data_IF_381121508294
#
_entry.id   IF_381121508294
#
_cell.length_a   1.000
_cell.length_b   1.000
_cell.length_c   1.000
_cell.angle_alpha   90.00
_cell.angle_beta   90.00
_cell.angle_gamma   90.00
#
_symmetry.space_group_name_H-M   'P 1'
#
loop_
_entity.id
_entity.type
_entity.pdbx_description
1 polymer ?
#
# COMPACT_ATOMS: atom_id res chain seq x y z
N UNK A 1 21.23 7.54 -4.51
CA UNK A 1 21.90 6.43 -3.18
C UNK A 1 22.89 7.56 -3.06
N UNK A 2 23.62 8.29 -3.35
CA UNK A 2 25.36 8.87 -2.55
C UNK A 2 24.63 9.83 -0.95
N UNK A 3 23.72 10.63 -1.35
CA UNK A 3 22.80 11.51 -0.09
C UNK A 3 22.67 10.23 1.01
N UNK A 4 21.84 8.84 0.71
CA UNK A 4 21.60 8.41 1.62
C UNK A 4 22.55 8.01 2.49
N UNK A 5 23.69 7.90 2.19
CA UNK A 5 24.81 6.64 2.56
C UNK A 5 25.31 7.82 3.62
N UNK A 6 25.66 8.81 3.13
CA UNK A 6 25.93 10.09 3.88
C UNK A 6 24.94 10.26 5.02
N UNK A 7 23.87 10.68 5.16
CA UNK A 7 23.14 10.89 6.36
C UNK A 7 22.98 9.35 7.25
N UNK A 8 23.50 8.08 6.88
CA UNK A 8 23.54 7.23 7.79
C UNK A 8 24.60 7.45 8.46
N UNK A 9 25.73 7.16 7.62
CA UNK A 9 26.83 7.78 8.41
C UNK A 9 27.03 9.19 9.24
N UNK A 10 26.60 10.24 9.10
CA UNK A 10 26.29 10.73 10.20
C UNK A 10 25.01 10.78 11.40
N UNK A 11 24.18 10.02 11.37
CA UNK A 11 23.34 9.71 12.39
C UNK A 11 23.87 8.42 13.37
N UNK A 12 24.76 7.31 12.42
CA UNK A 12 25.66 6.94 13.50
C UNK A 12 26.90 7.62 14.35
N UNK A 13 27.31 8.36 13.21
CA UNK A 13 28.68 9.42 14.53
C UNK A 13 27.66 10.48 15.29
N UNK A 14 26.71 10.37 15.01
CA UNK A 14 25.76 11.39 16.33
C UNK A 14 25.63 10.29 17.04
N UNK A 15 25.07 9.30 17.27
CA UNK A 15 24.53 8.18 17.95
C UNK A 15 26.20 7.45 18.74
N UNK A 16 27.00 7.41 17.97
CA UNK A 16 28.36 6.96 18.87
C UNK A 16 28.61 8.47 19.67
N UNK A 17 28.57 9.60 19.29
CA UNK A 17 29.18 10.99 20.37
C UNK A 17 27.80 11.26 21.06
N UNK A 18 26.78 10.78 20.93
CA UNK A 18 25.60 10.85 22.15
C UNK A 18 25.83 9.81 23.00
N UNK A 19 26.05 8.72 22.94
CA UNK A 19 26.57 7.53 23.80
C UNK A 19 27.53 7.47 24.35
N UNK A 20 28.96 8.45 24.27
CA UNK A 20 29.91 8.65 25.03
C UNK A 20 29.25 10.04 26.13
N UNK A 21 28.59 10.57 25.55
CA UNK A 21 28.24 11.46 26.70
C UNK A 21 26.99 10.99 27.94
N UNK A 22 26.73 9.75 28.17
CA UNK A 22 25.81 9.13 28.82
C UNK A 22 26.59 8.10 29.22
N UNK A 23 26.91 9.07 30.41
CA UNK A 23 27.98 7.72 31.49
C UNK A 23 27.31 6.84 32.07
N UNK A 24 26.24 5.80 31.40
CA UNK A 24 25.65 5.11 32.04
C UNK A 24 25.45 3.53 31.76
N UNK A 25 25.68 2.40 32.50
CA UNK A 25 26.24 1.17 31.94
C UNK A 25 25.13 0.36 31.19
N UNK A 26 25.16 0.30 29.79
CA UNK A 26 24.04 -0.63 29.41
C UNK A 26 24.22 -2.32 29.55
N UNK A 27 23.56 -2.34 30.05
CA UNK A 27 23.93 -3.98 30.06
C UNK A 27 23.29 -4.59 28.28
N UNK A 28 24.65 -4.99 27.51
CA UNK A 28 24.35 -5.64 26.11
C UNK A 28 24.10 -6.93 26.54
N UNK A 29 23.25 -7.49 25.53
CA UNK A 29 23.45 -9.29 25.41
C UNK A 29 24.77 -9.82 24.67
N UNK A 30 25.07 -10.63 25.63
CA UNK A 30 25.98 -11.50 25.13
C UNK A 30 26.10 -12.24 23.69
N UNK A 31 26.41 -11.68 22.84
CA UNK A 31 26.78 -11.97 21.47
C UNK A 31 27.83 -11.38 20.36
N UNK A 32 28.64 -9.73 20.68
CA UNK A 32 29.30 -9.44 19.68
C UNK A 32 30.16 -8.77 20.73
N UNK A 33 31.53 -9.85 20.68
CA UNK A 33 32.41 -9.43 21.43
C UNK A 33 33.60 -10.15 20.71
N UNK A 34 33.65 -9.54 19.37
CA UNK A 34 35.48 -9.49 18.66
C UNK A 34 35.22 -8.51 17.58
N UNK A 35 35.68 -7.67 17.83
CA UNK A 35 36.42 -6.36 17.48
C UNK A 35 36.62 -4.70 18.65
N UNK A 36 37.17 -4.93 19.43
CA UNK A 36 37.56 -3.60 20.16
C UNK A 36 38.67 -4.10 21.23
N UNK A 37 39.60 -4.42 20.99
CA UNK A 37 40.56 -4.40 21.24
C UNK A 37 42.29 -3.42 20.25
N UNK A 38 42.07 -2.43 20.22
CA UNK A 38 43.39 -1.52 19.80
C UNK A 38 42.56 -0.40 19.82
N UNK A 39 42.58 0.41 20.60
CA UNK A 39 42.93 2.27 20.55
C UNK A 39 43.16 2.20 21.59
N UNK A 40 44.70 2.56 21.17
CA UNK A 40 45.85 3.39 21.83
C UNK A 40 45.25 4.53 22.67
N UNK A 41 45.45 4.54 24.30
CA UNK A 41 45.36 6.30 24.60
C UNK A 41 46.03 7.00 23.98
N UNK A 42 45.77 8.03 23.33
CA UNK A 42 46.77 9.48 23.19
C UNK A 42 45.86 10.37 23.95
N UNK A 43 46.64 10.49 25.05
CA UNK A 43 46.40 11.45 26.12
C UNK A 43 47.51 12.76 25.44
N UNK A 44 47.18 13.47 24.93
CA UNK A 44 47.72 15.44 24.64
C UNK A 44 47.15 16.18 23.60
N UNK A 45 45.25 15.93 23.35
CA UNK A 45 44.81 16.76 22.53
C UNK A 45 43.77 17.29 23.38
N UNK A 46 43.71 17.79 25.01
CA UNK A 46 42.87 17.95 25.66
C UNK A 46 42.51 19.54 25.83
N UNK A 47 43.63 20.58 25.77
CA UNK A 47 43.62 21.56 26.20
C UNK A 47 43.32 22.80 25.03
N UNK A 48 42.95 22.70 23.92
CA UNK A 48 42.20 23.82 23.12
C UNK A 48 41.32 23.27 22.22
N UNK A 49 40.49 23.14 23.16
CA UNK A 49 38.36 23.22 22.64
C UNK A 49 38.44 24.68 23.51
N UNK A 50 38.70 25.76 22.54
CA UNK A 50 38.77 27.27 23.24
C UNK A 50 36.93 27.71 22.13
N UNK A 51 35.85 27.38 23.11
CA UNK A 51 35.14 28.30 23.30
C UNK A 51 34.17 28.72 21.74
N UNK A 52 33.83 27.34 21.37
CA UNK A 52 32.75 27.86 20.10
C UNK A 52 31.96 28.14 20.47
N UNK A 53 30.84 29.20 20.30
CA UNK A 53 29.64 29.70 21.68
C UNK A 53 28.35 28.51 21.02
N UNK A 54 28.05 28.05 22.15
CA UNK A 54 27.14 27.09 21.79
C UNK A 54 26.09 27.31 20.99
N UNK A 55 25.77 29.14 20.73
CA UNK A 55 24.84 29.28 19.75
C UNK A 55 25.39 29.06 18.31
N UNK A 56 26.65 28.94 17.66
CA UNK A 56 27.00 28.75 16.56
C UNK A 56 26.56 27.61 16.07
N UNK A 57 27.06 26.20 17.35
CA UNK A 57 26.47 25.20 16.90
C UNK A 57 25.27 24.41 17.05
N UNK A 58 24.45 25.81 17.57
CA UNK A 58 23.00 25.45 16.97
C UNK A 58 22.38 26.03 15.94
N UNK A 59 23.03 27.03 15.36
CA UNK A 59 22.66 27.44 13.81
C UNK A 59 23.08 26.79 13.27
N UNK A 60 24.61 26.08 13.26
CA UNK A 60 25.08 25.34 12.29
C UNK A 60 24.10 23.53 12.49
N UNK A 61 23.73 23.22 13.46
CA UNK A 61 22.15 22.52 13.18
C UNK A 61 21.09 23.00 12.81
N UNK A 62 20.94 24.20 12.67
CA UNK A 62 19.40 24.58 12.01
C UNK A 62 19.72 24.95 10.76
N UNK A 63 20.69 24.98 10.16
CA UNK A 63 21.20 24.98 8.57
C UNK A 63 21.07 23.63 7.89
N UNK A 64 21.37 22.64 8.72
CA UNK A 64 21.35 21.17 8.47
C UNK A 64 19.77 20.93 8.18
N UNK A 65 18.90 21.29 8.89
CA UNK A 65 17.48 21.27 9.21
C UNK A 65 16.81 21.54 7.86
N UNK A 66 16.95 22.55 7.41
CA UNK A 66 16.46 23.60 6.38
C UNK A 66 17.22 23.12 5.29
N UNK A 67 17.31 21.89 4.63
CA UNK A 67 17.45 21.76 3.55
C UNK A 67 15.83 21.77 2.59
N UNK A 68 15.58 21.92 1.41
CA UNK A 68 15.01 22.07 0.85
C UNK A 68 14.45 20.12 0.74
N UNK A 69 13.79 19.76 0.67
CA UNK A 69 13.10 18.03 0.31
C UNK A 69 12.61 17.71 -0.91
N UNK A 70 13.44 18.62 -1.95
CA UNK A 70 13.38 18.53 -3.33
C UNK A 70 13.00 17.24 -3.53
N UNK A 71 11.90 16.51 -3.74
CA UNK A 71 11.21 15.42 -4.17
C UNK A 71 12.29 15.11 -5.43
N UNK A 72 13.13 14.44 -5.44
CA UNK A 72 14.19 14.29 -6.56
C UNK A 72 13.75 14.15 -7.72
N UNK A 73 13.22 15.19 -8.25
CA UNK A 73 12.68 15.14 -9.57
C UNK A 73 13.17 13.84 -10.63
N UNK A 74 11.90 12.75 -10.84
CA UNK A 74 12.92 11.65 -11.34
C UNK A 74 12.81 11.61 -13.17
N UNK A 75 14.15 11.56 -13.49
CA UNK A 75 14.48 11.83 -15.21
C UNK A 75 14.10 10.79 -15.84
N UNK A 76 14.18 11.15 -16.82
CA UNK A 76 13.73 9.79 -17.99
C UNK A 76 15.07 9.03 -18.20
N UNK A 77 16.37 9.42 -17.72
CA UNK A 77 17.17 8.05 -17.19
C UNK A 77 16.94 7.33 -16.38
N UNK A 78 16.26 7.56 -14.85
CA UNK A 78 15.91 7.10 -13.86
C UNK A 78 14.99 5.64 -14.72
N UNK A 79 13.63 6.02 -15.23
CA UNK A 79 12.96 5.29 -16.20
C UNK A 79 13.40 4.46 -16.70
N UNK A 80 14.68 4.78 -17.62
CA UNK A 80 15.32 3.98 -18.91
C UNK A 80 16.11 2.55 -18.04
N UNK A 81 16.34 3.35 -16.37
CA UNK A 81 17.26 2.25 -16.02
C UNK A 81 16.17 1.40 -14.90
N UNK A 82 15.10 1.67 -15.01
CA UNK A 82 13.66 0.48 -14.19
C UNK A 82 13.71 -0.27 -15.24
N UNK A 83 13.22 -1.98 -14.54
CA UNK A 83 12.59 -2.94 -14.97
C UNK A 83 11.68 -2.98 -15.88
N UNK A 84 11.46 -4.02 -16.61
CA UNK A 84 9.55 -3.83 -17.57
C UNK A 84 8.89 -4.32 -16.42
N UNK A 85 8.86 -4.51 -15.00
CA UNK A 85 7.93 -5.06 -13.77
C UNK A 85 7.35 -3.60 -13.72
N UNK A 86 8.97 -3.36 -13.10
CA UNK A 86 8.49 -1.97 -12.18
C UNK A 86 8.00 -0.72 -12.88
N UNK A 87 8.10 -0.38 -14.51
CA UNK A 87 7.70 0.47 -15.67
C UNK A 87 5.87 -0.12 -15.80
N UNK A 88 5.39 -1.40 -15.44
CA UNK A 88 4.06 -1.52 -15.42
C UNK A 88 3.00 -1.36 -14.36
N UNK A 89 4.04 -1.79 -13.14
CA UNK A 89 3.40 -1.22 -11.88
C UNK A 89 3.49 0.28 -11.82
N UNK A 90 4.70 0.77 -11.98
CA UNK A 90 4.48 2.07 -12.00
C UNK A 90 3.44 3.14 -12.65
N UNK A 91 2.74 2.64 -14.03
CA UNK A 91 1.63 2.68 -14.94
C UNK A 91 0.54 2.28 -14.43
N UNK A 92 0.35 1.43 -13.62
CA UNK A 92 -1.13 0.83 -13.18
C UNK A 92 -1.57 1.21 -11.36
N UNK A 93 -0.62 1.88 -10.93
CA UNK A 93 -0.84 2.57 -9.64
C UNK A 93 -0.84 3.41 -10.13
N UNK A 94 -1.03 4.24 -11.09
CA UNK A 94 -1.65 5.33 -11.81
C UNK A 94 -3.21 5.26 -12.52
N UNK A 95 -3.46 4.03 -12.42
CA UNK A 95 -4.39 3.78 -13.42
C UNK A 95 -4.25 4.08 -14.98
N UNK A 96 -2.79 3.55 -15.52
CA UNK A 96 -2.60 3.42 -16.88
C UNK A 96 -2.23 2.68 -16.95
N UNK A 97 -2.99 2.32 -18.53
CA UNK A 97 -2.66 1.16 -19.65
C UNK A 97 -1.74 1.16 -20.51
N UNK A 98 -0.60 1.06 -20.88
CA UNK A 98 -0.23 1.27 -22.22
C UNK A 98 -0.39 0.20 -23.30
N UNK A 99 -1.87 0.52 -24.14
CA UNK A 99 -1.88 -0.22 -25.51
C UNK A 99 -1.01 0.20 -26.48
N UNK A 100 -0.26 -1.22 -27.00
CA UNK A 100 0.82 -0.90 -27.90
C UNK A 100 1.78 -0.73 -27.67
N UNK A 101 2.40 -0.72 -26.35
CA UNK A 101 3.29 -0.66 -25.69
C UNK A 101 3.98 -2.18 -26.15
N UNK A 102 4.87 -2.40 -27.39
CA UNK A 102 5.55 -3.62 -27.32
C UNK A 102 7.25 -3.69 -26.85
N UNK A 103 8.42 -2.47 -26.61
CA UNK A 103 9.21 -2.27 -26.55
C UNK A 103 9.43 -1.76 -25.49
N UNK A 104 10.20 -2.27 -24.40
CA UNK A 104 10.71 -1.47 -22.86
C UNK A 104 10.86 0.19 -22.95
N UNK A 105 11.45 0.07 -24.63
CA UNK A 105 11.54 1.86 -24.54
C UNK A 105 10.33 2.75 -24.39
N UNK A 106 8.96 1.96 -25.11
CA UNK A 106 7.34 2.35 -24.82
C UNK A 106 7.47 2.53 -23.72
N UNK A 107 7.44 1.80 -22.54
CA UNK A 107 6.57 1.46 -21.07
C UNK A 107 7.90 3.06 -20.47
N UNK A 108 8.78 3.21 -20.64
CA UNK A 108 9.67 4.19 -20.07
C UNK A 108 9.34 5.66 -20.77
N UNK A 109 8.99 5.65 -22.06
CA UNK A 109 8.70 6.65 -22.31
C UNK A 109 7.44 7.25 -21.58
N UNK A 110 6.58 6.50 -22.05
CA UNK A 110 5.00 6.89 -21.07
C UNK A 110 5.24 7.11 -19.87
N UNK A 111 6.11 6.35 -18.90
CA UNK A 111 6.16 6.29 -17.47
C UNK A 111 6.26 7.51 -17.09
N UNK A 112 7.41 8.09 -17.96
CA UNK A 112 8.09 9.61 -17.87
C UNK A 112 7.16 10.71 -18.22
N UNK A 113 6.54 10.59 -19.40
CA UNK A 113 5.31 11.51 -19.90
C UNK A 113 3.82 11.62 -18.66
N UNK A 114 3.92 10.87 -17.84
CA UNK A 114 2.51 10.59 -16.65
C UNK A 114 3.32 10.52 -15.07
N UNK A 115 4.62 11.05 -15.23
CA UNK A 115 5.83 11.15 -13.55
C UNK A 115 5.24 11.78 -12.75
N UNK A 116 4.22 12.90 -13.11
CA UNK A 116 3.62 14.05 -12.72
C UNK A 116 1.65 13.47 -11.94
N UNK A 117 1.40 12.46 -12.57
CA UNK A 117 0.03 11.74 -12.53
C UNK A 117 0.56 11.43 -10.90
N UNK A 118 -0.22 11.54 -9.66
CA UNK A 118 -0.54 10.51 -8.66
C UNK A 118 -0.78 9.68 -8.48
N UNK A 119 0.02 8.78 -7.68
CA UNK A 119 -0.63 7.01 -7.73
C UNK A 119 -2.33 7.17 -7.37
N UNK A 120 -3.09 6.59 -7.52
CA UNK A 120 -4.55 5.97 -7.03
C UNK A 120 -4.40 5.45 -5.84
N UNK A 121 -3.21 5.38 -5.30
CA UNK A 121 -3.35 5.26 -3.72
C UNK A 121 -3.05 6.68 -2.69
N UNK A 122 -2.42 7.75 -3.65
CA UNK A 122 -2.24 9.05 -3.15
C UNK A 122 -3.32 9.76 -3.44
N UNK A 123 -4.51 9.88 -4.57
CA UNK A 123 -5.96 10.54 -4.99
C UNK A 123 -6.73 9.93 -3.66
N UNK A 124 -6.65 10.61 -2.66
CA UNK A 124 -7.24 11.36 -1.95
C UNK A 124 -7.72 10.11 -0.38
N UNK A 125 -7.26 10.09 0.67
CA UNK A 125 -8.87 9.21 1.65
C UNK A 125 -10.09 9.14 1.00
N UNK A 126 -10.34 8.04 0.50
CA UNK A 126 -11.59 7.95 0.14
C UNK A 126 -12.19 8.01 1.37
N UNK A 127 -13.41 8.92 0.96
CA UNK A 127 -14.49 8.78 2.50
C UNK A 127 -15.02 7.74 2.48
N UNK A 128 -15.08 7.08 3.63
CA UNK A 128 -15.38 5.75 4.19
C UNK A 128 -16.89 6.14 4.40
N UNK A 129 -17.49 5.32 3.73
CA UNK A 129 -19.02 5.36 3.73
C UNK A 129 -19.18 4.99 5.25
N UNK A 130 -20.96 5.64 5.83
CA UNK A 130 -21.21 5.54 6.99
C UNK A 130 -21.94 4.41 6.79
N UNK A 131 -21.56 2.77 6.82
CA UNK A 131 -22.70 1.89 6.75
C UNK A 131 -21.94 0.42 6.61
N UNK A 132 -22.20 -0.70 6.97
CA UNK A 132 -21.71 -1.71 7.53
C UNK A 132 -20.49 -2.70 6.24
N UNK A 133 -19.48 -2.87 6.22
CA UNK A 133 -18.31 -3.50 5.27
C UNK A 133 -19.20 -4.50 4.63
N UNK A 134 -20.38 -5.32 4.68
CA UNK A 134 -21.22 -5.97 3.47
C UNK A 134 -21.35 -5.11 2.94
N UNK A 135 -22.04 -4.25 3.25
CA UNK A 135 -23.13 -3.33 2.64
C UNK A 135 -22.07 -2.67 1.76
N UNK A 136 -21.36 -1.82 2.30
CA UNK A 136 -20.19 -0.77 0.91
C UNK A 136 -19.30 -1.88 -0.33
N UNK A 137 -19.34 -3.47 0.06
CA UNK A 137 -18.78 -4.28 -0.83
C UNK A 137 -19.75 -4.49 -1.67
N UNK A 138 -20.93 -4.53 -1.24
CA UNK A 138 -21.79 -5.37 -2.01
C UNK A 138 -22.14 -3.95 -3.47
N UNK A 139 -22.64 -2.69 -2.67
CA UNK A 139 -22.79 -1.63 -3.57
C UNK A 139 -21.99 -1.52 -4.84
N UNK A 140 -20.37 -1.73 -4.56
CA UNK A 140 -19.38 -1.79 -5.31
C UNK A 140 -19.28 -3.31 -6.01
N UNK A 141 -20.11 -4.31 -5.81
CA UNK A 141 -19.65 -5.29 -6.31
C UNK A 141 -21.01 -5.33 -7.86
N UNK A 142 -22.18 -4.53 -7.11
CA UNK A 142 -22.90 -3.65 -8.07
C UNK A 142 -22.29 -3.01 -8.88
N UNK A 143 -21.79 -1.75 -8.69
CA UNK A 143 -20.94 -0.96 -9.50
C UNK A 143 -20.37 -1.39 -10.70
N UNK A 144 -19.10 -2.39 -10.40
CA UNK A 144 -18.45 -3.47 -11.16
C UNK A 144 -18.90 -3.98 -11.85
N UNK A 145 -20.22 -4.97 -11.77
CA UNK A 145 -20.91 -5.68 -12.57
C UNK A 145 -21.82 -4.58 -13.93
N UNK A 146 -21.85 -3.77 -13.12
CA UNK A 146 -22.92 -2.82 -14.50
C UNK A 146 -22.02 -2.08 -15.18
N UNK A 147 -20.71 -1.56 -14.34
CA UNK A 147 -19.91 -1.73 -15.49
C UNK A 147 -19.20 -2.13 -16.59
N UNK A 148 -18.73 -3.56 -16.38
CA UNK A 148 -18.86 -4.65 -16.88
C UNK A 148 -19.18 -4.88 -18.22
N UNK A 149 -20.99 -4.90 -17.57
CA UNK A 149 -21.69 -5.02 -18.31
C UNK A 149 -21.73 -4.05 -19.75
N UNK A 150 -22.29 -2.90 -18.89
CA UNK A 150 -21.68 -2.28 -20.10
C UNK A 150 -20.17 -1.82 -21.06
N UNK A 151 -19.71 -1.91 -20.53
CA UNK A 151 -18.26 -1.88 -21.49
C UNK A 151 -18.59 -2.80 -22.35
N UNK A 152 -19.45 -4.04 -22.45
CA UNK A 152 -19.35 -4.80 -23.32
C UNK A 152 -20.41 -4.76 -24.40
N UNK A 153 -21.02 -3.52 -24.34
CA UNK A 153 -22.12 -3.10 -25.23
C UNK A 153 -23.41 -3.61 -25.00
N UNK A 154 -23.64 -4.02 -23.47
CA UNK A 154 -24.94 -5.23 -22.98
C UNK A 154 -25.89 -4.13 -22.50
N UNK A 155 -27.24 -4.56 -22.26
CA UNK A 155 -27.94 -3.96 -21.90
C UNK A 155 -27.78 -4.67 -20.24
N UNK A 156 -27.97 -3.54 -19.15
CA UNK A 156 -27.67 -4.44 -17.61
C UNK A 156 -29.24 -4.80 -17.13
N UNK A 157 -30.21 -4.34 -17.41
CA UNK A 157 -31.65 -4.53 -17.35
C UNK A 157 -31.90 -6.15 -18.56
N UNK A 158 -31.49 -6.48 -18.79
CA UNK A 158 -31.90 -7.33 -19.63
C UNK A 158 -31.08 -9.16 -18.96
N UNK A 159 -32.24 -10.25 -19.35
CA UNK A 159 -31.55 -11.57 -18.59
C UNK A 159 -30.39 -11.97 -19.98
N UNK A 160 -29.59 -12.51 -19.71
CA UNK A 160 -29.20 -13.27 -18.26
C UNK A 160 -28.15 -11.81 -17.31
N UNK A 161 -28.01 -10.90 -18.20
CA UNK A 161 -27.12 -9.93 -17.26
C UNK A 161 -27.52 -9.12 -15.71
N UNK A 162 -28.97 -9.33 -16.03
CA UNK A 162 -29.45 -8.38 -14.64
C UNK A 162 -29.44 -9.90 -13.29
N UNK A 163 -29.69 -10.73 -14.14
CA UNK A 163 -29.97 -11.84 -12.66
C UNK A 163 -28.57 -12.41 -12.48
N UNK A 164 -27.61 -12.04 -13.34
CA UNK A 164 -25.82 -12.62 -12.75
C UNK A 164 -25.46 -11.20 -11.76
N UNK A 165 -25.79 -10.01 -12.39
CA UNK A 165 -25.14 -8.79 -11.48
C UNK A 165 -25.87 -8.84 -9.66
N UNK A 166 -27.38 -9.71 -9.48
CA UNK A 166 -28.03 -9.56 -8.63
C UNK A 166 -27.60 -10.94 -7.87
N UNK A 167 -27.29 -12.15 -7.98
CA UNK A 167 -26.60 -13.09 -8.01
C UNK A 167 -25.09 -12.54 -7.53
N UNK A 168 -24.25 -11.31 -7.75
CA UNK A 168 -22.89 -11.53 -7.82
C UNK A 168 -23.21 -10.91 -6.52
N UNK A 169 -24.03 -9.12 -6.08
CA UNK A 169 -24.67 -8.50 -5.24
C UNK A 169 -24.49 -9.57 -3.97
N UNK A 170 -25.67 -10.20 -4.26
CA UNK A 170 -25.81 -11.29 -3.13
C UNK A 170 -25.02 -11.89 -2.20
N UNK A 171 -24.48 -12.91 -3.69
CA UNK A 171 -22.77 -13.38 -2.96
C UNK A 171 -22.17 -12.70 -2.32
N UNK A 172 -21.55 -11.95 -2.52
CA UNK A 172 -20.99 -10.17 -2.19
C UNK A 172 -20.79 -10.33 -0.71
N UNK A 173 -22.21 -10.20 -0.53
CA UNK A 173 -23.23 -8.96 0.30
C UNK A 173 -22.90 -10.20 1.56
N UNK A 174 -23.57 -11.76 1.63
CA UNK A 174 -23.54 -12.95 2.03
C UNK A 174 -22.15 -13.06 2.34
N UNK A 175 -21.09 -13.45 1.83
CA UNK A 175 -19.73 -13.87 1.92
C UNK A 175 -18.80 -12.55 2.60
N UNK A 176 -19.20 -11.43 2.15
CA UNK A 176 -18.50 -10.73 3.42
C UNK A 176 -18.94 -10.63 4.92
N UNK A 177 -20.38 -10.60 5.02
CA UNK A 177 -21.37 -10.56 6.09
C UNK A 177 -20.64 -12.33 7.13
N UNK A 178 -20.61 -12.83 6.57
CA UNK A 178 -20.38 -14.16 6.97
C UNK A 178 -18.59 -14.43 7.31
N UNK A 179 -17.92 -14.06 6.49
CA UNK A 179 -16.05 -14.31 6.59
C UNK A 179 -15.45 -13.06 7.59
N UNK A 180 -16.25 -11.39 6.54
CA UNK A 180 -16.35 -10.70 7.88
C UNK A 180 -16.09 -10.38 9.16
N UNK A 181 -17.30 -10.92 9.58
CA UNK A 181 -17.71 -10.79 10.52
C UNK A 181 -16.60 -11.82 11.98
N UNK A 182 -16.43 -12.79 10.80
CA UNK A 182 -15.32 -13.99 11.48
C UNK A 182 -13.78 -13.47 11.97
N UNK A 183 -13.89 -12.52 10.60
CA UNK A 183 -12.51 -12.23 10.69
C UNK A 183 -12.21 -11.12 11.48
N UNK A 184 -13.51 -10.00 11.98
CA UNK A 184 -13.08 -9.58 12.90
C UNK A 184 -13.06 -9.43 14.26
N UNK A 185 -14.22 -10.96 14.74
CA UNK A 185 -13.98 -11.07 15.88
C UNK A 185 -12.69 -12.07 16.24
N UNK A 186 -11.96 -13.12 14.77
CA UNK A 186 -10.72 -13.33 15.42
C UNK A 186 -9.54 -12.47 15.78
N UNK A 187 -9.58 -11.50 15.03
CA UNK A 187 -8.68 -10.23 15.45
C UNK A 187 -9.63 -8.86 15.97
N UNK A 188 -10.62 -9.35 17.24
CA UNK A 188 -11.00 -8.47 18.49
C UNK A 188 -11.20 -7.38 17.53
N UNK A 189 -11.52 -6.85 16.78
CA UNK A 189 -11.56 -5.44 15.96
C UNK A 189 -13.28 -5.23 15.34
N UNK A 190 -14.00 -4.11 15.70
CA UNK A 190 -15.11 -4.04 14.91
C UNK A 190 -15.19 -3.89 13.27
N UNK A 191 -16.13 -4.29 12.83
CA UNK A 191 -16.37 -4.63 11.37
C UNK A 191 -15.85 -3.15 10.81
N UNK A 192 -16.57 -2.37 11.20
CA UNK A 192 -16.19 -0.83 10.46
C UNK A 192 -14.91 -0.32 10.65
N UNK A 193 -13.82 -1.58 11.35
CA UNK A 193 -12.49 -0.60 11.25
C UNK A 193 -11.92 -1.87 10.08
N UNK A 194 -12.91 -2.88 9.64
CA UNK A 194 -12.09 -3.52 8.50
C UNK A 194 -12.63 -2.89 7.19
N UNK A 195 -13.55 -1.88 7.24
CA UNK A 195 -14.20 -0.83 6.27
C UNK A 195 -13.23 -0.13 5.69
N UNK A 196 -12.63 -0.08 7.06
CA UNK A 196 -11.86 1.69 6.90
C UNK A 196 -10.51 1.34 6.24
N UNK A 197 -10.12 0.07 6.75
CA UNK A 197 -8.82 -0.45 6.62
C UNK A 197 -8.85 -0.71 4.25
N UNK A 198 -10.10 -1.63 4.44
CA UNK A 198 -10.09 -1.75 3.17
C UNK A 198 -10.39 -0.62 2.36
N UNK A 199 -11.01 0.30 2.47
CA UNK A 199 -11.26 1.68 1.54
C UNK A 199 -9.74 2.48 1.43
N UNK A 200 -8.86 2.01 2.05
CA UNK A 200 -6.81 2.21 2.07
C UNK A 200 -6.70 2.06 0.40
N UNK A 201 -6.15 3.00 -0.29
CA UNK A 201 -5.46 2.74 -1.38
C UNK A 201 -5.39 1.33 -1.92
N UNK A 202 -4.20 0.67 -2.10
CA UNK A 202 -3.88 -0.85 -2.00
C UNK A 202 -5.07 -1.63 -1.81
N UNK A 203 -5.87 -1.68 -0.76
CA UNK A 203 -6.97 -2.68 -0.47
C UNK A 203 -8.16 -2.50 -1.43
N UNK A 204 -8.05 -1.05 -1.41
CA UNK A 204 -10.07 -0.61 -1.97
C UNK A 204 -9.54 -1.54 -3.46
N UNK A 205 -8.35 -0.69 -3.92
CA UNK A 205 -8.18 -1.23 -5.84
C UNK A 205 -7.97 -2.89 -5.76
N UNK A 206 -7.27 -3.22 -5.09
CA UNK A 206 -7.16 -4.88 -4.97
C UNK A 206 -8.61 -5.66 -4.90
N UNK A 207 -9.54 -5.63 -3.78
CA UNK A 207 -10.87 -5.97 -3.43
C UNK A 207 -11.84 -5.64 -4.80
N UNK A 208 -11.47 -4.24 -5.57
CA UNK A 208 -12.80 -3.56 -6.61
C UNK A 208 -11.77 -4.73 -7.69
N UNK A 209 -10.18 -4.99 -8.40
CA UNK A 209 -9.97 -5.71 -9.06
C UNK A 209 -10.25 -7.36 -8.86
N UNK A 210 -10.48 -7.78 -7.58
CA UNK A 210 -10.89 -9.40 -7.80
C UNK A 210 -12.46 -9.25 -7.90
N UNK A 211 -13.37 -8.25 -7.61
CA UNK A 211 -14.81 -8.09 -8.34
C UNK A 211 -14.68 -8.58 -9.56
N UNK A 212 -13.99 -7.21 -9.78
CA UNK A 212 -13.59 -7.34 -11.65
C UNK A 212 -13.41 -8.48 -12.53
N UNK A 213 -12.53 -9.46 -11.71
CA UNK A 213 -11.88 -10.87 -12.18
C UNK A 213 -12.91 -11.68 -12.23
N UNK A 214 -13.99 -11.83 -11.27
CA UNK A 214 -15.03 -12.53 -10.66
C UNK A 214 -16.27 -12.21 -11.85
N UNK A 215 -16.68 -10.87 -12.06
CA UNK A 215 -17.44 -10.15 -13.04
C UNK A 215 -17.24 -10.76 -14.64
N UNK A 216 -15.81 -10.57 -15.05
CA UNK A 216 -15.68 -10.96 -16.13
C UNK A 216 -15.22 -12.23 -16.37
N UNK A 217 -15.06 -12.95 -15.34
CA UNK A 217 -15.18 -14.51 -15.38
C UNK A 217 -17.14 -14.74 -15.69
N UNK A 218 -17.89 -14.08 -14.93
CA UNK A 218 -19.35 -14.61 -15.12
C UNK A 218 -19.82 -14.58 -16.56
N UNK A 219 -19.98 -12.91 -17.09
CA UNK A 219 -19.92 -12.80 -18.43
C UNK A 219 -19.00 -13.13 -19.62
N UNK A 220 -18.07 -14.08 -19.39
CA UNK A 220 -17.11 -14.47 -20.45
C UNK A 220 -17.76 -15.29 -21.58
N UNK A 221 -19.07 -16.59 -20.74
CA UNK A 221 -19.60 -17.04 -21.90
C UNK A 221 -20.90 -17.48 -21.33
N UNK A 222 -21.70 -18.20 -22.19
CA UNK A 222 -23.44 -18.36 -21.70
C UNK A 222 -23.07 -19.44 -20.33
N UNK A 223 -22.27 -20.41 -20.34
CA UNK A 223 -22.20 -21.43 -19.43
C UNK A 223 -21.80 -21.00 -18.07
N UNK A 224 -20.90 -19.58 -18.19
CA UNK A 224 -20.29 -19.16 -17.15
C UNK A 224 -21.73 -17.83 -16.39
N UNK A 225 -22.25 -17.65 -17.55
CA UNK A 225 -23.45 -17.23 -17.12
C UNK A 225 -24.68 -17.49 -16.24
N UNK A 226 -24.62 -18.83 -16.59
CA UNK A 226 -26.12 -19.76 -16.23
C UNK A 226 -25.43 -20.53 -14.51
N UNK A 227 -24.22 -20.23 -14.55
CA UNK A 227 -23.15 -20.99 -13.22
C UNK A 227 -23.39 -19.85 -12.07
N UNK A 228 -23.17 -18.76 -13.09
CA UNK A 228 -23.05 -17.32 -12.16
C UNK A 228 -24.63 -16.74 -11.89
N UNK A 229 -25.69 -17.05 -12.72
CA UNK A 229 -26.99 -16.82 -11.97
C UNK A 229 -27.53 -16.95 -11.02
N UNK A 230 -26.78 -18.59 -10.65
CA UNK A 230 -27.39 -19.35 -9.29
C UNK A 230 -26.45 -19.12 -8.03
N UNK A 231 -26.74 -18.63 -6.72
CA UNK A 231 -26.50 -18.32 -5.67
C UNK A 231 -25.54 -19.11 -5.25
N UNK A 232 -26.43 -20.03 -5.62
CA UNK A 232 -25.55 -21.52 -4.09
C UNK A 232 -24.12 -21.87 -5.31
N UNK A 233 -24.32 -21.98 -6.82
CA UNK A 233 -22.62 -22.42 -7.68
C UNK A 233 -21.66 -21.01 -7.49
N UNK A 234 -21.96 -19.62 -7.45
CA UNK A 234 -21.41 -18.56 -7.43
C UNK A 234 -21.17 -18.73 -5.66
N UNK A 235 -21.23 -18.55 -4.94
CA UNK A 235 -21.16 -19.04 -3.61
C UNK A 235 -20.09 -19.97 -3.62
N UNK A 236 -20.04 -20.80 -3.79
CA UNK A 236 -18.95 -22.14 -3.90
C UNK A 236 -17.83 -21.73 -4.70
N UNK A 237 -18.11 -21.10 -5.68
CA UNK A 237 -17.01 -20.49 -6.64
C UNK A 237 -15.96 -19.13 -5.80
N UNK A 238 -17.19 -18.81 -5.08
CA UNK A 238 -16.03 -17.97 -3.75
C UNK A 238 -15.35 -18.60 -2.98
N UNK A 239 -15.97 -19.08 -2.36
CA UNK A 239 -15.52 -19.73 -0.95
C UNK A 239 -14.01 -20.78 -1.50
N UNK A 240 -14.56 -21.99 -2.55
CA UNK A 240 -13.30 -21.98 -3.12
C UNK A 240 -12.33 -21.58 -3.84
N UNK A 241 -12.38 -20.64 -3.80
CA UNK A 241 -10.79 -19.32 -3.93
C UNK A 241 -10.54 -20.20 -5.72
N UNK A 242 -11.24 -21.15 -7.06
CA UNK A 242 -11.11 -20.48 -7.89
C UNK A 242 -10.43 -20.14 -8.81
N UNK A 243 -11.09 -18.50 -8.69
CA UNK A 243 -11.43 -17.56 -9.73
C UNK A 243 -10.52 -16.55 -8.80
N UNK A 244 -10.91 -16.27 -7.60
CA UNK A 244 -10.96 -14.66 -6.79
C UNK A 244 -10.61 -15.82 -5.55
N UNK A 245 -9.30 -15.19 -4.60
CA UNK A 245 -8.99 -15.28 -3.45
C UNK A 245 -10.00 -14.08 -2.19
N UNK A 246 -10.86 -13.93 -2.10
CA UNK A 246 -11.42 -12.73 -1.24
C UNK A 246 -11.33 -12.99 -0.20
N UNK A 247 -11.24 -14.29 0.38
CA UNK A 247 -11.17 -14.97 1.77
C UNK A 247 -9.91 -14.48 2.30
N UNK A 248 -8.66 -14.49 1.48
CA UNK A 248 -6.99 -14.26 1.31
C UNK A 248 -7.38 -12.93 1.41
N UNK A 249 -7.73 -12.32 0.62
CA UNK A 249 -7.58 -10.95 0.65
C UNK A 249 -8.01 -10.03 2.22
N UNK A 250 -9.35 -10.70 2.56
CA UNK A 250 -10.23 -9.89 3.99
C UNK A 250 -9.27 -10.58 4.83
N UNK A 251 -8.73 -11.63 5.08
CA UNK A 251 -7.55 -11.61 5.92
C UNK A 251 -6.50 -10.66 6.11
N UNK A 252 -6.45 -10.64 5.14
CA UNK A 252 -5.34 -9.22 4.89
C UNK A 252 -5.61 -8.22 5.11
N UNK A 253 -6.29 -7.67 4.72
CA UNK A 253 -7.42 -6.41 5.23
C UNK A 253 -6.95 -6.25 6.68
N UNK A 254 -7.58 -7.25 7.68
CA UNK A 254 -7.74 -7.37 8.95
C UNK A 254 -6.63 -7.62 9.32
N UNK A 255 -5.57 -8.40 8.80
CA UNK A 255 -3.86 -7.82 9.57
C UNK A 255 -3.41 -6.77 9.45
N UNK A 256 -3.86 -5.84 8.56
CA UNK A 256 -2.75 -4.33 8.61
C UNK A 256 -3.31 -3.55 9.62
N UNK A 257 -4.94 -3.79 9.93
CA UNK A 257 -5.60 -3.02 10.50
C UNK A 257 -5.24 -3.41 12.11
N UNK A 258 -4.67 -4.62 12.74
CA UNK A 258 -3.70 -4.86 13.50
C UNK A 258 -2.70 -4.80 13.91
N UNK A 259 -1.76 -3.71 13.11
CA UNK A 259 -0.87 -3.03 13.50
C UNK A 259 -0.57 -1.87 13.91
N UNK A 260 -0.78 -1.33 14.98
CA UNK A 260 -0.61 -0.27 15.82
C UNK A 260 -0.39 1.20 15.26
N UNK A 261 1.01 1.06 14.56
CA UNK A 261 1.57 1.77 13.78
C UNK A 261 0.90 2.71 12.51
N UNK A 262 0.34 1.65 12.07
CA UNK A 262 -0.95 3.03 11.12
C UNK A 262 -2.02 3.29 11.90
N UNK A 263 -2.20 3.24 13.25
CA UNK A 263 -3.04 4.21 13.54
C UNK A 263 -2.33 5.26 14.43
N UNK A 264 -0.98 5.58 14.68
CA UNK A 264 -0.20 6.29 14.51
C UNK A 264 -0.38 7.50 13.33
N UNK A 265 0.03 6.72 12.37
CA UNK A 265 0.35 7.20 10.81
C UNK A 265 -0.84 7.98 10.81
N UNK A 266 -2.23 7.74 10.57
CA UNK A 266 -3.86 7.88 10.02
C UNK A 266 -3.55 9.29 11.56
N UNK A 267 -2.68 9.83 12.07
CA UNK A 267 -2.72 10.95 13.46
C UNK A 267 -1.86 12.15 13.32
N UNK A 268 -1.06 11.77 11.86
CA UNK A 268 -0.07 12.90 11.80
C UNK A 268 -0.11 13.68 10.25
N UNK A 269 -2.11 13.73 10.15
CA UNK A 269 -2.12 14.49 8.82
C UNK A 269 -2.03 16.10 9.38
N UNK A 270 -0.84 16.51 10.31
CA UNK A 270 -1.01 17.60 10.63
C UNK A 270 0.18 17.90 10.25
N UNK A 271 1.40 17.29 9.85
CA UNK A 271 2.63 17.20 9.59
C UNK A 271 3.16 17.60 8.24
#
# INVERSE_FOLDING_TARGET
MCVFIHCVFLLAFLLCFACSAWGSPFHLPRGVAVCAKHIVQMPHLRDRAAALPPLFVLLLLLLVFVGPADAAELTEADFKRMKIRDLRNFLEERGLTCVGCQEKADFSRHAYQNRDKKPLSEQGKREVPDAPFWVVWRDIAKEVCEEAVKKRGLDVTSTPQSAVCDALVYVTESFFMQHGKRTANKLRKKPDALLKTSHKGVYYDSGRLLLERLVNYCLASADHQVTCSSVSKLMTLAEEAKIVDLQGWMTNVGIENTNPMYELLDRRDDL
#
